data_IF_839131054799
#
_entry.id   IF_839131054799
#
_cell.length_a   1.000
_cell.length_b   1.000
_cell.length_c   1.000
_cell.angle_alpha   90.00
_cell.angle_beta   90.00
_cell.angle_gamma   90.00
#
_symmetry.space_group_name_H-M   'P 1'
#
loop_
_entity.id
_entity.type
_entity.pdbx_description
1 polymer ?
#
# COMPACT_ATOMS: atom_id res chain seq x y z
N UNK A 1 -17.83 -27.61 11.98
CA UNK A 1 -16.76 -28.48 12.08
C UNK A 1 -16.52 -27.52 10.21
N UNK A 2 -15.87 -26.47 10.38
CA UNK A 2 -15.10 -26.73 9.25
C UNK A 2 -13.95 -26.96 8.41
N UNK A 3 -14.32 -28.02 7.81
CA UNK A 3 -13.06 -29.12 7.30
C UNK A 3 -12.20 -28.11 6.20
N UNK A 4 -11.07 -27.74 7.01
CA UNK A 4 -9.98 -27.78 6.50
C UNK A 4 -9.41 -27.98 5.24
N UNK A 5 -9.61 -27.46 3.95
CA UNK A 5 -9.66 -27.98 2.89
C UNK A 5 -8.36 -28.44 2.43
N UNK A 6 -7.79 -29.69 2.45
CA UNK A 6 -6.67 -29.92 2.03
C UNK A 6 -5.82 -29.40 0.81
N UNK A 7 -5.12 -28.69 0.30
CA UNK A 7 -4.83 -27.80 -0.68
C UNK A 7 -4.77 -26.62 -0.50
N UNK A 8 -5.80 -26.19 -0.06
CA UNK A 8 -6.66 -24.67 0.14
C UNK A 8 -5.25 -23.63 0.12
N UNK A 9 -4.74 -22.54 -0.70
CA UNK A 9 -3.38 -21.44 -0.13
C UNK A 9 -3.54 -20.75 0.94
N UNK A 10 -2.84 -20.80 2.08
CA UNK A 10 -2.90 -19.86 2.80
C UNK A 10 -1.97 -18.84 2.74
N UNK A 11 -2.31 -17.60 3.11
CA UNK A 11 -1.35 -16.64 2.78
C UNK A 11 -0.46 -16.45 3.87
N UNK A 12 0.69 -15.97 3.88
CA UNK A 12 1.56 -15.09 4.79
C UNK A 12 2.07 -13.37 4.49
N UNK A 13 1.22 -12.57 4.57
CA UNK A 13 2.45 -11.23 3.78
C UNK A 13 2.56 -10.45 4.56
N UNK A 14 3.79 -10.08 4.38
CA UNK A 14 4.77 -8.87 5.18
C UNK A 14 4.91 -7.38 4.27
N UNK A 15 4.61 -6.89 4.91
CA UNK A 15 5.81 -5.56 4.06
C UNK A 15 6.77 -5.77 4.13
N UNK A 16 8.16 -5.38 2.89
CA UNK A 16 9.16 -5.01 2.57
C UNK A 16 9.83 -4.15 3.42
N UNK A 17 10.30 -4.28 4.36
CA UNK A 17 11.02 -3.13 5.22
C UNK A 17 12.13 -2.33 4.06
N UNK A 18 12.53 -2.71 3.48
CA UNK A 18 13.52 -1.79 2.19
C UNK A 18 13.52 -0.67 2.17
N UNK A 19 12.25 0.27 3.11
CA UNK A 19 12.35 1.25 3.10
C UNK A 19 12.63 1.83 4.72
N UNK A 20 13.91 1.58 5.39
CA UNK A 20 15.09 1.82 6.37
C UNK A 20 15.79 3.57 6.00
N UNK A 21 14.86 4.31 5.66
CA UNK A 21 15.22 5.68 6.22
C UNK A 21 14.00 6.09 6.86
N UNK A 22 15.13 6.48 8.34
CA UNK A 22 15.03 6.93 9.82
C UNK A 22 13.34 7.41 9.73
N UNK A 23 12.32 6.56 9.82
CA UNK A 23 11.18 7.35 10.64
C UNK A 23 11.11 7.10 11.87
N UNK A 24 11.36 9.13 12.55
CA UNK A 24 11.11 9.42 13.43
C UNK A 24 9.80 8.74 14.76
N UNK A 25 10.15 7.69 15.49
CA UNK A 25 9.67 6.74 16.10
C UNK A 25 7.79 7.26 16.56
N UNK A 26 7.30 6.27 16.63
CA UNK A 26 6.31 5.54 17.25
C UNK A 26 5.15 6.12 16.44
N UNK A 27 4.79 6.14 15.21
CA UNK A 27 3.38 7.76 14.67
C UNK A 27 2.79 6.50 14.00
N UNK A 28 1.61 6.44 13.80
CA UNK A 28 0.55 5.90 12.98
C UNK A 28 1.44 6.24 11.32
N UNK A 29 2.01 6.75 10.77
CA UNK A 29 2.99 7.10 10.08
C UNK A 29 3.71 6.15 9.40
N UNK A 30 4.20 5.13 10.50
CA UNK A 30 5.10 4.16 10.08
C UNK A 30 4.07 2.87 9.38
N UNK A 31 3.67 3.35 8.80
CA UNK A 31 2.81 1.45 8.68
C UNK A 31 3.98 0.44 7.61
N UNK A 32 4.27 -0.23 9.08
CA UNK A 32 4.76 -1.27 8.63
C UNK A 32 4.00 -2.78 8.91
N UNK A 33 3.33 -2.61 9.22
CA UNK A 33 2.30 -4.16 9.26
C UNK A 33 0.92 -3.65 8.74
N UNK A 34 0.09 -4.56 8.41
CA UNK A 34 -1.14 -4.39 7.93
C UNK A 34 -1.88 -4.21 9.00
N UNK A 35 -3.02 -3.50 9.18
CA UNK A 35 -4.01 -3.65 9.86
C UNK A 35 -5.16 -4.43 10.02
N UNK A 36 -6.01 -5.02 10.75
CA UNK A 36 -7.12 -5.94 10.33
C UNK A 36 -8.39 -5.04 9.74
N UNK A 37 -8.86 -6.11 8.75
CA UNK A 37 -9.48 -5.04 7.76
C UNK A 37 -8.74 -5.00 6.44
N UNK A 38 -7.53 -5.21 6.56
CA UNK A 38 -6.70 -4.93 4.94
C UNK A 38 -6.86 -5.89 4.27
N UNK A 39 -6.68 -5.44 2.36
CA UNK A 39 -7.11 -6.55 1.91
C UNK A 39 -6.36 -6.53 0.86
N UNK A 40 -5.46 -8.27 0.14
CA UNK A 40 -4.86 -8.05 -0.60
C UNK A 40 -5.58 -8.94 -1.41
N UNK A 41 -5.42 -8.93 -2.66
CA UNK A 41 -5.75 -9.67 -4.03
C UNK A 41 -4.50 -10.41 -4.27
N UNK A 42 -4.76 -12.09 -4.50
CA UNK A 42 -3.83 -12.97 -4.75
C UNK A 42 -4.83 -13.60 -6.28
N UNK A 43 -3.69 -13.50 -7.59
CA UNK A 43 -4.15 -13.99 -8.39
C UNK A 43 -2.83 -14.55 -9.13
N UNK A 44 -3.63 -15.70 -10.15
CA UNK A 44 -2.60 -17.01 -10.76
C UNK A 44 -3.36 -17.22 -12.06
N UNK A 45 -2.82 -17.70 -12.72
CA UNK A 45 -3.57 -18.67 -14.26
C UNK A 45 -4.91 -19.38 -14.09
N UNK A 46 -5.01 -20.06 -12.96
CA UNK A 46 -6.54 -20.40 -12.17
C UNK A 46 -7.45 -19.30 -11.65
N UNK A 47 -7.01 -18.14 -11.23
CA UNK A 47 -8.16 -17.12 -11.26
C UNK A 47 -7.70 -16.13 -9.86
N UNK A 48 -8.64 -15.82 -9.34
CA UNK A 48 -8.10 -14.70 -8.29
C UNK A 48 -8.86 -14.62 -7.00
N UNK A 49 -8.19 -14.35 -5.34
CA UNK A 49 -9.07 -14.46 -4.52
C UNK A 49 -8.69 -13.07 -4.08
N UNK A 50 -9.29 -12.35 -3.14
CA UNK A 50 -8.98 -11.47 -1.86
C UNK A 50 -9.26 -11.88 -0.89
N UNK A 51 -7.55 -12.15 -0.38
CA UNK A 51 -7.99 -12.17 1.53
C UNK A 51 -7.54 -10.92 2.41
N UNK A 52 -8.27 -11.37 3.54
CA UNK A 52 -8.38 -9.88 4.27
C UNK A 52 -7.95 -10.25 5.65
N UNK A 53 -7.27 -9.38 6.22
CA UNK A 53 -6.65 -9.80 7.68
C UNK A 53 -7.70 -10.14 8.74
N UNK A 54 -7.03 -10.66 9.85
CA UNK A 54 -8.33 -11.07 10.19
C UNK A 54 -7.89 -11.23 11.75
N UNK A 55 -7.69 -10.64 12.91
CA UNK A 55 -7.34 -11.42 14.27
C UNK A 55 -5.90 -12.02 14.07
N UNK A 56 -4.49 -11.66 13.33
CA UNK A 56 -3.68 -11.94 12.75
C UNK A 56 -3.38 -12.85 11.61
N UNK A 57 -4.52 -13.17 11.27
CA UNK A 57 -4.34 -14.32 10.15
C UNK A 57 -5.31 -13.61 9.06
N UNK A 58 -4.80 -14.31 7.59
CA UNK A 58 -5.12 -13.90 6.59
C UNK A 58 -6.29 -14.85 5.91
N UNK A 59 -7.51 -14.88 5.94
CA UNK A 59 -8.66 -15.73 5.30
C UNK A 59 -9.15 -15.12 3.54
N UNK A 60 -9.51 -15.77 3.16
CA UNK A 60 -10.26 -15.38 2.24
C UNK A 60 -11.34 -14.75 2.32
N UNK A 61 -12.15 -13.83 1.47
CA UNK A 61 -13.44 -12.79 1.93
C UNK A 61 -14.68 -13.59 1.56
N UNK A 62 -14.25 -14.60 0.24
CA UNK A 62 -15.38 -15.50 0.18
C UNK A 62 -14.73 -16.74 0.42
N UNK A 63 -15.90 -17.85 0.07
CA UNK A 63 -15.50 -19.03 0.70
C UNK A 63 -14.28 -20.06 -0.70
N UNK A 64 -14.34 -19.20 -1.66
CA UNK A 64 -13.51 -19.81 -2.74
C UNK A 64 -12.00 -20.26 -2.60
N UNK A 65 -10.89 -20.72 -2.47
CA UNK A 65 -10.01 -20.83 -2.29
C UNK A 65 -8.84 -21.36 -3.85
N UNK A 66 -7.67 -20.34 -3.94
CA UNK A 66 -6.92 -20.78 -4.76
C UNK A 66 -6.09 -22.20 -4.26
N UNK A 67 -6.15 -23.15 -4.69
CA UNK A 67 -5.39 -23.98 -4.45
C UNK A 67 -3.84 -24.45 -5.13
N UNK A 68 -2.86 -25.14 -4.02
CA UNK A 68 -1.90 -25.76 -4.63
C UNK A 68 -1.96 -26.89 -5.95
N UNK A 69 -0.91 -26.35 -7.01
CA UNK A 69 -1.23 -27.46 -8.14
C UNK A 69 0.01 -28.44 -7.97
N UNK A 70 0.21 -29.50 -8.71
CA UNK A 70 1.30 -30.46 -8.93
C UNK A 70 2.55 -29.84 -9.32
N UNK A 71 2.17 -28.85 -10.67
CA UNK A 71 3.22 -28.12 -11.09
C UNK A 71 3.38 -26.73 -9.89
N UNK A 72 4.72 -26.07 -10.74
CA UNK A 72 4.98 -24.69 -10.14
C UNK A 72 4.28 -23.66 -11.02
N UNK A 73 3.41 -22.57 -9.93
CA UNK A 73 2.70 -21.33 -10.32
C UNK A 73 3.26 -20.50 -10.06
N UNK A 74 3.14 -19.51 -10.98
CA UNK A 74 3.33 -18.27 -10.29
C UNK A 74 2.13 -17.47 -10.08
N UNK A 75 2.07 -16.58 -8.73
CA UNK A 75 1.42 -15.63 -8.07
C UNK A 75 1.97 -14.64 -8.03
N UNK A 76 0.84 -13.63 -8.02
CA UNK A 76 0.84 -12.36 -8.42
C UNK A 76 -0.03 -11.39 -7.39
N UNK A 77 0.54 -10.75 -6.46
CA UNK A 77 -0.36 -10.06 -5.25
C UNK A 77 -0.80 -8.50 -5.52
N UNK A 78 -1.36 -7.96 -4.70
CA UNK A 78 -1.65 -6.56 -4.81
C UNK A 78 -2.05 -5.80 -3.82
N UNK A 79 -2.00 -4.46 -3.37
CA UNK A 79 -2.95 -3.87 -2.60
C UNK A 79 -2.81 -2.66 -2.59
N UNK A 80 -3.42 -1.57 -2.62
CA UNK A 80 -5.11 -1.57 -1.45
C UNK A 80 -5.83 -2.63 -3.03
N UNK A 81 -6.78 -3.52 -2.48
CA UNK A 81 -8.08 -4.05 -3.32
C UNK A 81 -8.85 -2.90 -3.64
N UNK A 82 -8.94 -2.48 -4.58
CA UNK A 82 -9.83 -1.01 -5.38
C UNK A 82 -10.05 -1.61 -6.39
N UNK A 83 -11.43 -1.18 -7.17
CA UNK A 83 -11.92 -1.30 -8.61
C UNK A 83 -10.60 -0.40 -9.49
N UNK A 84 -10.06 -1.40 -10.20
CA UNK A 84 -8.77 -1.39 -11.58
C UNK A 84 -7.37 -1.55 -10.83
N UNK A 85 -7.22 -1.61 -9.98
CA UNK A 85 -5.79 -2.06 -9.08
C UNK A 85 -5.30 -3.28 -9.89
N UNK A 86 -4.33 -3.28 -9.92
CA UNK A 86 -3.63 -4.60 -10.58
C UNK A 86 -2.45 -4.72 -10.06
N UNK A 87 -1.54 -5.46 -10.24
CA UNK A 87 -0.04 -5.27 -10.18
C UNK A 87 0.61 -4.78 -11.22
N UNK A 88 0.09 -4.11 -12.26
CA UNK A 88 0.38 -3.56 -13.51
C UNK A 88 -0.18 -2.28 -13.25
N UNK A 89 -1.69 -2.01 -12.50
CA UNK A 89 -1.84 -0.43 -12.72
C UNK A 89 -3.00 -0.33 -11.41
N UNK A 90 -2.74 1.03 -11.25
CA UNK A 90 -2.73 1.56 -9.74
C UNK A 90 -2.70 3.06 -10.36
N UNK A 91 -3.91 3.73 -10.01
CA UNK A 91 -3.96 5.21 -9.82
C UNK A 91 -4.33 5.90 -8.37
N UNK A 92 -3.62 6.57 -8.31
CA UNK A 92 -3.49 7.34 -7.35
C UNK A 92 -4.40 8.20 -6.96
N UNK A 93 -5.06 7.93 -5.59
CA UNK A 93 -5.93 8.58 -4.63
C UNK A 93 -5.50 10.15 -4.64
N UNK A 94 -6.03 11.36 -5.26
CA UNK A 94 -5.30 12.81 -5.01
C UNK A 94 -5.82 13.43 -4.25
N UNK A 95 -7.17 12.66 -2.83
CA UNK A 95 -7.84 13.18 -1.72
C UNK A 95 -6.96 12.32 -0.75
N UNK A 96 -5.93 12.92 -0.08
CA UNK A 96 -5.54 12.12 1.23
C UNK A 96 -5.37 12.72 2.71
N UNK A 97 -6.52 13.29 2.65
CA UNK A 97 -7.06 14.00 3.83
C UNK A 97 -6.99 13.07 5.08
N UNK A 98 -7.50 11.92 4.73
CA UNK A 98 -8.13 11.23 6.14
C UNK A 98 -6.24 10.07 6.10
N UNK A 99 -6.74 9.84 7.10
CA UNK A 99 -5.55 8.29 7.29
C UNK A 99 -6.12 6.85 6.38
N UNK A 100 -7.58 6.91 6.21
CA UNK A 100 -8.15 5.63 5.20
C UNK A 100 -7.61 6.56 4.02
N UNK A 101 -7.69 7.04 3.45
CA UNK A 101 -7.27 7.59 1.99
C UNK A 101 -5.86 7.82 1.72
N UNK A 102 -4.74 7.92 2.64
CA UNK A 102 -3.83 7.99 2.45
C UNK A 102 -3.24 6.45 2.73
N UNK A 103 -3.62 5.68 3.34
CA UNK A 103 -3.93 4.05 3.62
C UNK A 103 -3.98 3.75 1.74
N UNK A 104 -5.11 4.10 1.39
CA UNK A 104 -5.85 3.61 -0.03
C UNK A 104 -4.74 3.92 -1.05
N UNK A 105 -3.47 4.87 -0.55
CA UNK A 105 -2.67 5.44 -1.68
C UNK A 105 -1.64 4.56 -1.48
N UNK A 106 -1.23 4.02 -0.61
CA UNK A 106 0.26 3.23 -0.61
C UNK A 106 0.50 1.58 -1.01
N UNK A 107 0.20 1.96 -2.65
CA UNK A 107 0.18 0.85 -3.78
C UNK A 107 1.20 -0.16 -3.06
N UNK A 108 1.48 -1.49 -3.13
CA UNK A 108 1.92 -2.56 -3.02
C UNK A 108 1.80 -3.90 -4.12
N UNK A 109 2.89 -4.59 -4.28
CA UNK A 109 2.98 -5.38 -5.43
C UNK A 109 3.97 -6.64 -4.70
N UNK A 110 3.69 -8.04 -4.87
CA UNK A 110 4.45 -9.18 -5.09
C UNK A 110 4.05 -10.45 -6.32
N UNK A 111 5.09 -10.64 -6.43
CA UNK A 111 5.07 -11.80 -7.33
C UNK A 111 6.07 -12.98 -6.74
N UNK A 112 5.59 -14.22 -6.87
CA UNK A 112 6.03 -15.43 -6.42
C UNK A 112 6.46 -15.97 -7.38
N UNK A 113 7.21 -16.12 -8.51
CA UNK A 113 7.50 -17.35 -9.77
C UNK A 113 7.98 -18.67 -9.04
N UNK A 114 7.29 -19.60 -9.50
CA UNK A 114 7.60 -21.29 -9.52
C UNK A 114 7.33 -21.70 -8.31
N UNK A 115 6.33 -21.41 -7.56
CA UNK A 115 5.91 -21.42 -6.20
C UNK A 115 5.20 -22.65 -6.42
N UNK A 116 5.68 -23.71 -5.49
CA UNK A 116 5.47 -25.00 -5.37
C UNK A 116 5.12 -25.25 -3.58
N UNK A 117 3.98 -26.29 -3.33
CA UNK A 117 3.79 -26.37 -1.83
C UNK A 117 4.75 -27.36 -0.95
N UNK A 118 5.60 -26.67 -0.22
CA UNK A 118 6.66 -27.42 0.51
C UNK A 118 6.13 -28.19 1.76
N UNK A 119 4.82 -28.65 1.82
CA UNK A 119 4.34 -29.25 3.08
C UNK A 119 3.70 -28.34 3.85
N UNK A 120 3.48 -27.07 3.79
CA UNK A 120 2.97 -25.90 4.49
C UNK A 120 1.90 -25.46 4.43
N UNK A 121 1.57 -25.68 2.87
CA UNK A 121 0.53 -24.91 3.12
C UNK A 121 -0.02 -23.48 2.69
N UNK A 122 1.11 -22.88 2.64
CA UNK A 122 1.83 -21.37 2.94
C UNK A 122 2.34 -20.76 1.89
N UNK A 123 1.43 -19.24 1.18
CA UNK A 123 2.61 -18.75 0.36
C UNK A 123 2.63 -17.51 1.07
N UNK A 124 4.52 -16.97 0.83
CA UNK A 124 4.81 -16.03 1.58
C UNK A 124 5.24 -15.40 0.51
N UNK A 125 4.02 -13.91 1.01
CA UNK A 125 4.03 -12.88 0.21
C UNK A 125 4.97 -11.49 0.55
N UNK A 126 5.91 -11.13 0.44
CA UNK A 126 6.67 -9.85 0.76
C UNK A 126 6.61 -9.08 -0.30
N UNK A 127 5.84 -8.04 0.46
CA UNK A 127 4.69 -6.76 -0.32
C UNK A 127 5.44 -5.54 -0.54
N UNK A 128 5.93 -5.02 -1.59
CA UNK A 128 6.94 -4.26 -2.34
C UNK A 128 6.39 -3.11 -2.47
N UNK A 129 6.33 -2.15 -1.53
CA UNK A 129 5.87 -0.55 -1.84
C UNK A 129 6.57 0.01 -3.54
N UNK A 130 5.63 0.24 -3.98
CA UNK A 130 5.94 0.55 -5.31
C UNK A 130 5.82 2.52 -5.20
N UNK A 131 6.01 3.07 -4.21
CA UNK A 131 4.81 4.45 -3.97
C UNK A 131 5.99 5.12 -3.24
N UNK A 132 5.83 6.29 -3.19
CA UNK A 132 6.92 6.99 -2.22
C UNK A 132 6.34 8.10 -0.92
N UNK A 133 6.90 7.83 -0.06
CA UNK A 133 6.30 9.22 1.15
C UNK A 133 6.87 10.10 1.03
N UNK A 134 6.16 11.16 1.21
CA UNK A 134 6.96 12.74 1.16
C UNK A 134 6.21 13.14 2.69
N UNK A 135 6.85 13.78 3.59
CA UNK A 135 6.52 14.27 4.85
C UNK A 135 7.13 15.78 4.53
N UNK A 136 6.36 17.06 4.59
CA UNK A 136 6.53 18.08 4.85
C UNK A 136 6.82 18.85 5.70
N UNK A 137 7.23 19.59 6.25
CA UNK A 137 6.81 20.48 7.72
C UNK A 137 7.23 21.54 7.43
N UNK A 138 6.03 22.56 8.24
CA UNK A 138 5.79 23.97 7.98
C UNK A 138 6.72 24.64 8.62
N UNK A 139 7.87 25.22 8.45
CA UNK A 139 8.76 25.90 9.44
C UNK A 139 8.32 27.19 9.65
N UNK A 140 8.77 28.33 10.36
CA UNK A 140 8.74 29.87 10.02
C UNK A 140 7.57 30.50 9.61
N UNK A 141 6.26 30.38 9.64
CA UNK A 141 5.70 30.04 9.16
C UNK A 141 4.61 31.50 10.22
N UNK A 142 4.68 33.05 9.87
CA UNK A 142 4.05 33.61 11.12
C UNK A 142 3.10 33.60 11.36
N UNK A 143 2.43 33.83 12.99
CA UNK A 143 1.51 33.67 14.08
C UNK A 143 0.47 34.13 13.04
N UNK A 144 0.86 35.61 12.11
CA UNK A 144 -0.39 36.17 11.02
C UNK A 144 -0.77 35.27 10.09
N UNK A 145 0.20 34.75 9.58
CA UNK A 145 -0.56 33.80 8.18
C UNK A 145 -0.32 32.62 8.54
N UNK A 146 -0.98 31.91 7.37
CA UNK A 146 -1.24 30.17 7.32
C UNK A 146 -1.07 30.09 5.66
N UNK A 147 -0.69 28.86 5.83
CA UNK A 147 -0.36 28.28 4.33
C UNK A 147 -1.76 27.52 3.99
N UNK A 148 -2.68 27.73 2.69
CA UNK A 148 -3.97 27.53 2.47
C UNK A 148 -3.31 26.65 1.41
N UNK A 149 -4.38 25.56 1.14
CA UNK A 149 -4.77 24.82 0.06
C UNK A 149 -3.49 23.59 -0.74
N UNK A 150 -2.31 23.58 0.59
CA UNK A 150 -1.01 22.77 0.26
C UNK A 150 -1.31 21.50 -0.63
N UNK A 151 -0.85 21.71 -1.67
CA UNK A 151 -0.92 20.15 -2.70
C UNK A 151 0.66 19.91 -3.04
N UNK A 152 0.74 18.56 -2.86
CA UNK A 152 2.28 18.01 -3.26
C UNK A 152 2.40 17.28 -5.11
N UNK A 153 2.67 17.27 -5.87
CA UNK A 153 2.98 17.60 -7.06
C UNK A 153 3.39 15.43 -7.01
N UNK A 154 2.34 15.00 -7.88
CA UNK A 154 2.66 13.26 -8.05
C UNK A 154 2.53 13.10 -9.67
N UNK A 155 2.83 11.86 -9.55
CA UNK A 155 2.38 11.09 -11.20
C UNK A 155 0.85 10.28 -10.68
N UNK A 156 0.39 10.62 -11.84
CA UNK A 156 -1.18 9.27 -11.44
C UNK A 156 -1.30 8.34 -10.96
N UNK A 157 0.11 7.86 -11.07
CA UNK A 157 0.29 5.87 -10.33
C UNK A 157 0.93 5.07 -11.54
N UNK A 158 0.49 4.08 -11.95
CA UNK A 158 0.68 3.01 -12.80
C UNK A 158 -0.29 2.30 -13.43
N UNK A 159 0.18 2.97 -14.76
CA UNK A 159 0.06 1.84 -16.12
C UNK A 159 1.07 1.01 -16.90
N UNK A 160 0.07 -0.18 -17.05
CA UNK A 160 1.13 -1.55 -17.54
C UNK A 160 2.45 -1.44 -16.77
N UNK A 161 2.77 -1.71 -15.66
CA UNK A 161 3.71 -1.81 -14.59
C UNK A 161 4.76 -0.53 -14.40
N UNK A 162 4.37 0.48 -15.13
CA UNK A 162 5.28 1.70 -15.36
C UNK A 162 4.58 2.93 -14.87
N UNK A 163 5.26 3.60 -14.06
CA UNK A 163 4.95 4.93 -13.82
C UNK A 163 4.23 5.74 -14.87
N UNK A 164 2.60 6.04 -14.57
CA UNK A 164 2.12 7.06 -15.89
C UNK A 164 2.72 8.19 -15.87
N UNK A 165 2.81 8.64 -16.94
CA UNK A 165 3.06 10.22 -17.38
C UNK A 165 2.12 11.06 -17.14
N UNK A 166 1.19 10.63 -16.42
CA UNK A 166 -0.12 12.25 -16.56
C UNK A 166 0.58 12.74 -14.85
N UNK A 167 0.73 13.88 -14.95
CA UNK A 167 0.80 14.53 -13.12
C UNK A 167 -0.49 14.78 -12.68
N UNK A 168 -0.40 14.92 -11.09
CA UNK A 168 -1.52 14.75 -10.41
C UNK A 168 -1.04 15.80 -9.14
N UNK A 169 -1.85 16.37 -8.61
CA UNK A 169 -2.06 17.64 -7.26
C UNK A 169 -2.90 16.98 -6.15
N UNK A 170 -2.13 15.74 -5.12
CA UNK A 170 -2.13 15.62 -4.44
C UNK A 170 -2.50 16.23 -2.99
N UNK A 171 -3.53 16.50 -2.20
CA UNK A 171 -3.87 16.98 -1.28
C UNK A 171 -3.53 16.45 0.55
N UNK A 172 -2.74 16.54 0.97
CA UNK A 172 -2.06 15.43 2.11
C UNK A 172 -2.73 15.08 3.50
N UNK A 173 -2.41 14.48 3.88
CA UNK A 173 -3.10 14.89 5.16
C UNK A 173 -1.80 15.05 6.33
N UNK A 174 -3.00 15.89 7.13
CA UNK A 174 -2.10 16.86 8.07
C UNK A 174 -2.41 16.17 9.62
N UNK A 175 -0.87 16.37 9.98
CA UNK A 175 -0.80 16.30 11.66
C UNK A 175 -0.47 17.69 12.16
N UNK A 176 -1.67 18.07 13.04
CA UNK A 176 -1.46 19.84 13.68
C UNK A 176 -0.53 19.19 15.08
N UNK A 177 0.21 19.82 15.36
CA UNK A 177 0.71 20.19 16.69
C UNK A 177 -0.03 20.49 17.68
N UNK A 178 0.11 20.04 18.84
CA UNK A 178 -0.93 20.48 20.14
C UNK A 178 -0.85 21.31 20.28
N UNK A 179 -2.19 22.58 20.48
CA UNK A 179 -1.99 23.51 20.51
C UNK A 179 -2.38 24.26 19.09
N UNK A 180 -1.65 23.64 18.11
CA UNK A 180 -1.61 24.29 17.29
C UNK A 180 -2.87 24.78 15.82
N UNK A 181 -2.78 25.21 15.01
CA UNK A 181 -3.47 25.58 13.54
C UNK A 181 -3.51 24.92 11.89
N UNK A 182 -4.36 24.26 11.58
CA UNK A 182 -3.98 24.07 10.40
C UNK A 182 -3.01 25.16 9.36
N UNK A 183 -1.92 24.67 8.69
CA UNK A 183 -1.49 25.74 8.26
C UNK A 183 -0.56 26.91 8.94
N UNK A 184 -0.57 26.46 9.87
CA UNK A 184 0.77 27.46 10.88
C UNK A 184 2.05 26.41 10.86
N UNK A 185 3.13 27.33 11.46
CA UNK A 185 4.65 26.43 11.80
C UNK A 185 4.31 25.30 12.75
N UNK A 186 4.76 24.28 12.50
CA UNK A 186 5.20 22.88 12.97
C UNK A 186 3.97 22.10 12.75
N UNK A 187 2.99 22.35 11.42
CA UNK A 187 2.26 20.97 10.92
C UNK A 187 3.21 19.94 10.36
N UNK A 188 2.83 19.07 9.75
CA UNK A 188 3.50 18.00 8.91
C UNK A 188 2.09 18.08 7.99
N UNK A 189 2.37 17.53 6.67
CA UNK A 189 1.65 17.35 5.59
C UNK A 189 2.66 16.36 5.14
N UNK A 190 1.76 14.90 5.32
CA UNK A 190 2.18 13.62 4.67
C UNK A 190 1.03 13.17 3.24
N UNK A 191 2.30 12.92 2.16
CA UNK A 191 1.32 12.19 0.82
C UNK A 191 1.92 11.30 0.65
N UNK A 192 1.44 10.16 -0.15
CA UNK A 192 1.64 9.34 -0.66
C UNK A 192 1.80 9.48 -2.47
N UNK A 193 3.03 9.60 -2.60
CA UNK A 193 3.15 9.77 -4.48
C UNK A 193 3.63 8.99 -4.92
N UNK A 194 3.12 8.60 -6.44
CA UNK A 194 4.16 7.72 -7.33
C UNK A 194 5.39 8.51 -7.82
N UNK A 195 6.50 7.47 -7.36
CA UNK A 195 7.86 8.51 -7.58
C UNK A 195 8.29 8.72 -9.21
N UNK A 196 8.55 9.61 -9.30
CA UNK A 196 9.06 9.94 -11.17
C UNK A 196 9.96 8.99 -11.28
N UNK A 197 10.45 8.48 -12.65
CA UNK A 197 11.67 8.07 -12.76
C UNK A 197 12.66 8.99 -12.89
N UNK A 198 13.52 8.44 -12.16
CA UNK A 198 14.89 9.43 -11.91
C UNK A 198 15.37 9.23 -13.86
N UNK A 199 15.29 11.04 -13.71
CA UNK A 199 15.57 11.44 -15.34
C UNK A 199 17.42 11.91 -14.92
N UNK A 200 17.98 10.79 -15.67
CA UNK A 200 19.23 10.44 -15.68
C UNK A 200 19.26 11.72 -16.64
N UNK A 201 19.67 13.03 -16.25
CA UNK A 201 20.46 14.08 -16.46
C UNK A 201 21.84 14.17 -15.86
#
# INVERSE_FOLDING_TARGET
MFNEDSGAIKINAVIDAAYTRSNPTGTNEQQMQFNNGDQILLSCEDGSVTYMLAGGQWAPTDNYYLRWGNEPVTYSAFYPVTEGTSVANFSLPINQQSLENLASADYMTCTVEDAINEGSGVLHLNMNRRMAKVIMTLDDIDSQSKALGVKIGSYQGYTDGNVSSGTALVSPYVTIPEGGKAGQSGCKYTAIVAPGAANPN
#
